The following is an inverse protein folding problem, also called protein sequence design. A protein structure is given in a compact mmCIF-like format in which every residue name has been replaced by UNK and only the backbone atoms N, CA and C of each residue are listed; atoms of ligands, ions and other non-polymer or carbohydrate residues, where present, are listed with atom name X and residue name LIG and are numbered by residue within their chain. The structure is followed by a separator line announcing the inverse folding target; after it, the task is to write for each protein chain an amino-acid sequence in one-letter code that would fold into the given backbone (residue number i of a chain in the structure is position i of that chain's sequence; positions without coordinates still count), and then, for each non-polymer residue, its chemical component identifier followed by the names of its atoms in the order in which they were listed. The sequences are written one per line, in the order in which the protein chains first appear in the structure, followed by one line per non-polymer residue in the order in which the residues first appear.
data_IF_210584795696
#
_entry.id   IF_210584795696
#
_cell.length_a   1.000
_cell.length_b   1.000
_cell.length_c   1.000
_cell.angle_alpha   90.00
_cell.angle_beta   90.00
_cell.angle_gamma   90.00
#
_symmetry.space_group_name_H-M   'P 1'
#
loop_
_entity.id
_entity.type
_entity.pdbx_description
1 polymer ?
#
# COMPACT_ATOMS: atom_id res chain seq x y z
N UNK A 1 32.97 1.71 -23.34
CA UNK A 1 32.16 1.48 -24.15
C UNK A 1 30.79 2.08 -22.94
N UNK A 2 29.42 2.85 -23.32
CA UNK A 2 28.86 3.31 -22.13
C UNK A 2 27.91 2.11 -21.97
N UNK A 3 27.92 1.35 -20.72
CA UNK A 3 26.77 0.24 -20.69
C UNK A 3 25.94 0.87 -20.84
N UNK A 4 24.94 0.83 -21.39
CA UNK A 4 22.87 1.82 -21.80
C UNK A 4 22.62 0.50 -20.18
N UNK A 5 22.45 1.39 -19.33
CA UNK A 5 21.56 0.91 -18.43
C UNK A 5 20.18 1.07 -18.52
N UNK A 6 19.90 -0.29 -18.54
CA UNK A 6 18.72 -0.65 -19.34
C UNK A 6 17.32 -0.77 -18.17
N UNK A 7 17.24 -0.22 -16.96
CA UNK A 7 17.08 0.09 -15.87
C UNK A 7 15.33 0.81 -15.61
N UNK A 8 15.35 1.72 -17.04
CA UNK A 8 14.18 2.84 -17.04
C UNK A 8 13.54 1.77 -17.81
N UNK A 9 14.01 1.47 -18.99
CA UNK A 9 13.00 0.20 -19.43
C UNK A 9 12.01 -0.57 -18.55
N UNK A 10 13.06 -1.13 -17.99
CA UNK A 10 12.13 -2.22 -16.80
C UNK A 10 11.22 -1.50 -16.28
N UNK A 11 11.67 0.23 -15.39
CA UNK A 11 10.63 0.27 -14.77
C UNK A 11 9.72 1.03 -15.75
N UNK A 12 9.51 1.19 -16.89
CA UNK A 12 8.59 1.65 -17.50
C UNK A 12 7.82 0.36 -17.86
N UNK A 13 8.19 -0.78 -18.37
CA UNK A 13 7.92 -1.90 -18.70
C UNK A 13 6.60 -2.59 -17.52
N UNK A 14 7.50 -2.57 -16.53
CA UNK A 14 6.69 -3.35 -15.09
C UNK A 14 5.08 -2.54 -15.30
N UNK A 15 5.37 -0.86 -15.07
CA UNK A 15 4.78 0.77 -14.35
C UNK A 15 3.51 0.23 -15.34
N UNK A 16 3.76 0.01 -16.24
CA UNK A 16 2.60 -0.10 -17.50
C UNK A 16 1.73 -1.47 -17.80
N UNK A 17 2.51 -2.46 -17.11
CA UNK A 17 2.07 -3.65 -17.23
C UNK A 17 0.93 -3.32 -16.11
N UNK A 18 1.55 -3.36 -14.82
CA UNK A 18 0.70 -2.66 -13.61
C UNK A 18 -0.07 -1.76 -13.50
N UNK A 19 -0.22 -1.05 -13.76
CA UNK A 19 -1.18 0.31 -14.50
C UNK A 19 -2.47 -0.16 -15.03
N UNK A 20 -2.02 -1.06 -16.16
CA UNK A 20 -3.20 -1.69 -17.00
C UNK A 20 -4.07 -2.76 -15.84
N UNK A 21 -3.07 -3.52 -15.28
CA UNK A 21 -4.37 -3.76 -14.06
C UNK A 21 -4.83 -2.65 -12.61
N UNK A 22 -4.07 -1.97 -12.48
CA UNK A 22 -4.95 -0.98 -11.59
C UNK A 22 -6.24 -0.21 -12.90
N UNK A 23 -5.91 -0.12 -14.02
CA UNK A 23 -7.39 0.41 -14.44
C UNK A 23 -8.14 -1.12 -14.34
N UNK A 24 -8.07 -2.12 -14.53
CA UNK A 24 -9.05 -2.82 -14.68
C UNK A 24 -9.51 -3.09 -12.97
N UNK A 25 -9.17 -3.14 -11.63
CA UNK A 25 -9.19 -2.57 -10.59
C UNK A 25 -10.35 -1.82 -10.48
N UNK A 26 -10.10 -0.46 -11.07
CA UNK A 26 -10.78 0.70 -10.83
C UNK A 26 -11.71 0.74 -11.75
N UNK A 27 -12.26 -0.10 -12.64
CA UNK A 27 -13.11 -0.49 -13.21
C UNK A 27 -14.63 -1.20 -12.40
N UNK A 28 -13.82 -2.52 -12.02
CA UNK A 28 -14.51 -2.84 -10.86
C UNK A 28 -15.09 -2.36 -9.28
N UNK A 29 -14.26 -1.31 -8.95
CA UNK A 29 -14.48 -0.25 -7.76
C UNK A 29 -15.08 0.75 -8.20
N UNK A 30 -15.46 0.96 -9.64
CA UNK A 30 -16.28 2.22 -10.40
C UNK A 30 -18.15 1.58 -10.47
N UNK A 31 -18.16 0.44 -10.74
CA UNK A 31 -18.78 -0.30 -10.64
C UNK A 31 -19.53 -0.61 -9.44
N UNK A 32 -18.90 -1.00 -8.36
CA UNK A 32 -19.56 -1.18 -7.18
C UNK A 32 -19.76 -0.11 -6.46
N UNK A 33 -19.02 0.96 -6.80
CA UNK A 33 -19.61 2.50 -6.19
C UNK A 33 -20.95 2.84 -6.79
N UNK A 34 -21.11 2.88 -8.50
CA UNK A 34 -22.26 3.31 -8.85
C UNK A 34 -23.44 2.41 -8.24
N UNK A 35 -23.14 1.26 -8.13
CA UNK A 35 -23.96 0.35 -7.39
C UNK A 35 -24.53 0.56 -5.90
N UNK A 36 -23.14 1.36 -5.14
CA UNK A 36 -24.15 1.65 -3.81
C UNK A 36 -24.94 3.20 -4.05
N UNK A 37 -24.01 3.56 -4.43
CA UNK A 37 -25.51 5.03 -5.27
C UNK A 37 -26.91 5.10 -5.78
N UNK A 38 -27.04 3.56 -6.36
CA UNK A 38 -27.89 3.03 -6.72
C UNK A 38 -28.82 2.68 -5.84
N UNK A 39 -28.57 1.91 -4.70
CA UNK A 39 -29.11 1.72 -3.81
C UNK A 39 -29.60 2.39 -2.50
N UNK A 40 -28.66 3.77 -2.78
CA UNK A 40 -29.02 4.64 -1.86
C UNK A 40 -30.75 5.64 -2.04
N UNK A 41 -30.80 5.72 -3.59
CA UNK A 41 -31.85 6.28 -4.22
C UNK A 41 -32.92 5.28 -4.20
N UNK A 42 -32.83 4.09 -4.32
CA UNK A 42 -33.96 3.13 -4.52
C UNK A 42 -34.46 2.65 -3.28
N UNK A 43 -33.40 2.68 -2.21
CA UNK A 43 -34.19 1.81 -1.07
C UNK A 43 -33.86 2.73 -0.03
N UNK A 44 -33.66 3.74 -0.14
CA UNK A 44 -33.71 4.84 1.27
C UNK A 44 -32.37 4.36 2.44
N UNK A 45 -31.17 3.93 1.40
CA UNK A 45 -30.21 3.88 2.17
C UNK A 45 -29.14 4.79 3.34
N UNK A 46 -28.58 4.88 4.17
CA UNK A 46 -27.70 5.60 4.78
C UNK A 46 -26.59 5.97 3.73
N UNK A 47 -25.74 7.31 4.11
CA UNK A 47 -25.06 8.02 3.14
C UNK A 47 -23.96 7.15 2.40
N UNK A 48 -23.23 7.57 1.20
CA UNK A 48 -22.32 7.21 0.45
C UNK A 48 -20.99 7.69 0.95
N UNK A 49 -20.20 6.65 1.41
CA UNK A 49 -18.61 7.27 1.39
C UNK A 49 -18.05 8.01 0.40
N UNK A 50 -17.06 8.65 -0.18
CA UNK A 50 -16.61 8.58 -1.37
C UNK A 50 -16.05 7.44 -1.83
N UNK A 51 -15.73 7.50 -3.32
CA UNK A 51 -14.67 6.90 -4.27
C UNK A 51 -13.68 6.86 -3.56
N UNK A 52 -12.84 7.69 -3.05
CA UNK A 52 -11.40 7.86 -2.97
C UNK A 52 -11.25 7.30 -1.37
N UNK A 53 -12.46 6.98 -0.63
CA UNK A 53 -12.26 6.17 0.61
C UNK A 53 -12.65 5.20 0.04
N UNK A 54 -13.40 4.39 -0.64
CA UNK A 54 -13.59 3.04 -0.45
C UNK A 54 -12.02 2.05 -1.81
N UNK A 55 -12.09 3.42 -1.91
CA UNK A 55 -10.55 2.66 -2.81
C UNK A 55 -9.21 2.80 -1.84
N UNK A 56 -8.88 3.81 -0.65
CA UNK A 56 -8.50 3.42 0.24
C UNK A 56 -8.17 2.26 0.70
N UNK A 57 -9.48 1.76 1.49
CA UNK A 57 -9.05 0.66 2.27
C UNK A 57 -9.40 -0.52 1.15
N UNK A 58 -9.50 -0.67 -0.13
CA UNK A 58 -9.28 -1.92 -0.48
C UNK A 58 -7.66 -1.54 -1.63
N UNK A 59 -7.05 -0.88 -1.86
CA UNK A 59 -6.27 -0.36 -2.56
C UNK A 59 -4.59 -0.90 -1.43
N UNK A 60 -4.65 -1.23 -0.29
CA UNK A 60 -3.82 -1.74 0.34
C UNK A 60 -3.41 -3.53 0.03
N UNK A 61 -4.40 -3.72 0.01
CA UNK A 61 -4.61 -5.60 -0.33
C UNK A 61 -4.37 -5.73 -1.94
N UNK A 62 -4.90 -4.68 -2.64
CA UNK A 62 -4.19 -4.43 -4.18
C UNK A 62 -2.83 -4.60 -4.46
N UNK A 63 -2.07 -3.38 -3.74
CA UNK A 63 -0.63 -3.15 -3.86
C UNK A 63 -0.11 -3.79 -3.07
N UNK A 64 -0.39 -4.72 -1.96
CA UNK A 64 -0.09 -5.92 -1.29
C UNK A 64 0.46 -7.35 -2.77
N UNK A 65 -0.84 -7.40 -3.00
CA UNK A 65 -0.87 -8.50 -4.16
C UNK A 65 0.23 -8.28 -5.23
N UNK A 66 -0.40 -6.82 -6.09
CA UNK A 66 1.05 -6.45 -6.85
C UNK A 66 2.56 -6.85 -6.41
N UNK A 67 2.96 -6.38 -5.41
CA UNK A 67 4.08 -6.58 -4.36
C UNK A 67 4.46 -8.05 -4.67
N UNK A 68 3.56 -8.93 -4.18
CA UNK A 68 3.82 -10.64 -4.45
C UNK A 68 3.97 -11.08 -5.55
N UNK A 69 3.18 -10.61 -6.61
CA UNK A 69 3.85 -10.64 -7.53
C UNK A 69 5.18 -10.37 -8.81
N UNK A 70 5.60 -9.41 -8.42
CA UNK A 70 6.28 -8.66 -8.96
C UNK A 70 7.83 -9.32 -8.88
N UNK A 71 8.09 -10.73 -8.21
CA UNK A 71 9.05 -11.32 -8.31
C UNK A 71 9.46 -12.48 -9.83
N UNK A 72 7.99 -12.43 -10.29
CA UNK A 72 7.52 -13.06 -11.30
C UNK A 72 8.19 -12.85 -12.30
N UNK A 73 8.31 -11.60 -12.25
CA UNK A 73 9.11 -10.72 -13.80
C UNK A 73 10.56 -10.79 -13.11
N UNK A 74 11.32 -11.02 -12.52
CA UNK A 74 12.88 -11.35 -12.40
C UNK A 74 13.45 -12.14 -13.49
N UNK A 75 12.67 -13.55 -13.28
CA UNK A 75 13.42 -14.40 -14.56
C UNK A 75 12.88 -14.07 -15.71
N UNK A 76 11.97 -13.36 -15.98
CA UNK A 76 11.71 -12.63 -17.35
C UNK A 76 12.51 -12.03 -18.11
N UNK A 77 13.14 -10.78 -17.23
CA UNK A 77 14.04 -9.75 -17.35
C UNK A 77 14.97 -10.36 -17.84
N UNK A 78 15.53 -11.48 -16.89
CA UNK A 78 17.06 -11.51 -16.68
C UNK A 78 17.14 -12.79 -18.10
N UNK A 79 15.96 -13.08 -18.53
CA UNK A 79 16.11 -14.14 -19.72
C UNK A 79 16.54 -13.78 -21.25
N UNK A 80 16.00 -12.70 -20.78
CA UNK A 80 15.83 -11.26 -21.95
C UNK A 80 17.52 -10.56 -21.66
N UNK A 81 18.47 -10.95 -21.15
CA UNK A 81 19.43 -10.31 -20.52
C UNK A 81 19.82 -8.75 -20.13
N UNK A 82 19.01 -8.48 -19.27
CA UNK A 82 18.57 -7.73 -18.07
C UNK A 82 19.49 -7.92 -17.03
N UNK A 83 20.32 -7.13 -15.98
CA UNK A 83 20.91 -7.62 -15.08
C UNK A 83 20.12 -7.31 -14.12
N UNK A 84 20.44 -8.14 -12.59
CA UNK A 84 19.46 -8.44 -11.56
C UNK A 84 19.48 -7.19 -10.87
N UNK A 85 20.72 -6.08 -10.91
CA UNK A 85 20.56 -4.91 -10.67
C UNK A 85 19.66 -3.98 -11.07
N UNK A 86 19.73 -3.87 -12.37
CA UNK A 86 18.79 -3.04 -13.56
C UNK A 86 17.38 -3.42 -13.32
N UNK A 87 17.01 -4.54 -12.78
CA UNK A 87 15.77 -5.31 -12.50
C UNK A 87 15.21 -4.99 -11.01
N UNK A 88 16.02 -4.76 -9.90
CA UNK A 88 15.81 -4.22 -8.67
C UNK A 88 15.61 -2.91 -8.73
N UNK A 89 16.93 -1.93 -9.26
CA UNK A 89 16.35 -0.29 -9.30
C UNK A 89 15.01 -0.47 -10.39
N UNK A 90 14.58 -0.83 -11.05
CA UNK A 90 13.88 -0.52 -12.16
C UNK A 90 12.60 -1.44 -11.66
N UNK A 91 11.96 -1.67 -10.74
CA UNK A 91 10.70 -2.81 -9.93
C UNK A 91 10.62 -1.37 -8.85
N UNK A 92 11.64 -1.24 -8.39
CA UNK A 92 11.87 0.05 -7.22
C UNK A 92 10.87 1.16 -7.71
N UNK A 93 11.95 1.97 -8.76
CA UNK A 93 10.92 3.01 -9.71
C UNK A 93 9.40 2.85 -10.29
N UNK A 94 9.36 1.68 -10.61
CA UNK A 94 7.53 1.28 -10.96
C UNK A 94 7.25 1.17 -9.55
N UNK A 95 7.38 0.84 -8.47
CA UNK A 95 7.00 0.58 -7.44
C UNK A 95 6.43 2.41 -7.15
N UNK A 96 7.68 3.08 -7.22
CA UNK A 96 7.12 3.97 -6.26
C UNK A 96 6.33 5.13 -7.39
N UNK A 97 6.52 5.04 -8.36
CA UNK A 97 5.69 5.23 -9.96
C UNK A 97 3.95 4.42 -9.60
N UNK A 98 3.54 3.42 -9.27
CA UNK A 98 1.92 3.38 -8.93
C UNK A 98 1.90 3.63 -7.61
N UNK A 99 2.81 3.48 -6.07
CA UNK A 99 2.22 4.11 -5.02
C UNK A 99 1.37 5.59 -5.48
N UNK A 100 2.32 6.39 -6.07
CA UNK A 100 1.56 7.66 -6.79
C UNK A 100 0.45 7.88 -7.70
N UNK A 101 0.61 7.45 -8.57
CA UNK A 101 -0.52 7.19 -9.64
C UNK A 101 -1.86 6.69 -9.06
N UNK A 102 -2.13 5.79 -8.11
CA UNK A 102 -3.10 5.19 -7.90
C UNK A 102 -3.75 5.80 -7.14
N UNK A 103 -3.46 7.11 -6.06
CA UNK A 103 -3.84 8.13 -5.17
C UNK A 103 -4.46 9.06 -5.74
N UNK A 104 -3.48 9.63 -7.10
CA UNK A 104 -3.84 10.27 -7.73
C UNK A 104 -5.06 10.33 -8.84
N UNK A 105 -5.05 9.19 -9.17
CA UNK A 105 -6.20 8.89 -10.05
C UNK A 105 -7.32 8.48 -8.90
N UNK A 106 -7.72 7.92 -8.01
CA UNK A 106 -8.55 8.05 -7.10
C UNK A 106 -8.78 9.27 -6.70
N UNK A 107 -8.05 10.37 -6.31
CA UNK A 107 -9.11 11.43 -6.42
C UNK A 107 -9.10 11.95 -7.71
N UNK A 108 -8.89 12.05 -8.53
CA UNK A 108 -9.36 12.44 -9.97
C UNK A 108 -10.53 12.00 -10.74
N UNK A 109 -10.62 10.82 -10.38
CA UNK A 109 -12.06 10.14 -10.32
C UNK A 109 -13.27 10.67 -9.36
N UNK A 110 -12.79 10.66 -7.95
CA UNK A 110 -13.54 10.67 -6.88
C UNK A 110 -14.19 12.42 -7.31
N UNK A 111 -13.09 13.39 -7.55
CA UNK A 111 -13.45 14.48 -8.04
C UNK A 111 -14.70 14.77 -9.10
N UNK A 112 -14.22 13.96 -9.95
CA UNK A 112 -15.16 13.80 -11.17
C UNK A 112 -16.83 13.68 -10.87
N UNK A 113 -16.85 11.91 -9.81
CA UNK A 113 -18.15 11.93 -9.44
C UNK A 113 -18.94 12.97 -8.54
N UNK A 114 -18.54 13.61 -7.78
CA UNK A 114 -19.02 14.65 -6.69
C UNK A 114 -19.33 15.67 -7.51
N UNK A 115 -18.34 16.30 -8.74
CA UNK A 115 -18.70 16.91 -9.47
C UNK A 115 -20.36 16.73 -10.12
N UNK A 116 -20.32 15.13 -10.61
CA UNK A 116 -21.81 14.85 -11.10
C UNK A 116 -22.77 14.66 -10.46
N UNK A 117 -22.56 14.11 -9.38
CA UNK A 117 -23.58 13.41 -8.48
C UNK A 117 -24.06 14.36 -7.00
N UNK A 118 -24.76 15.17 -7.08
CA UNK A 118 -25.00 15.69 -5.75
C UNK A 118 -25.52 15.16 -4.78
N UNK A 119 -25.20 14.58 -3.88
CA UNK A 119 -25.27 13.62 -3.07
C UNK A 119 -24.68 13.65 -2.12
N UNK A 120 -25.13 13.81 -0.40
CA UNK A 120 -24.55 13.90 0.82
C UNK A 120 -23.58 12.85 0.71
N UNK A 121 -22.45 13.55 0.87
CA UNK A 121 -21.29 12.47 1.20
C UNK A 121 -20.88 11.98 2.18
N UNK A 122 -20.50 11.00 2.95
CA UNK A 122 -20.43 11.02 4.37
C UNK A 122 -18.74 11.35 4.49
N UNK A 123 -18.25 12.16 4.99
CA UNK A 123 -16.63 12.16 5.98
C UNK A 123 -16.78 11.01 6.74
N UNK A 124 -15.45 10.12 6.33
CA UNK A 124 -15.58 8.73 6.70
C UNK A 124 -14.67 8.92 7.86
N UNK A 125 -14.92 9.14 9.54
CA UNK A 125 -13.95 8.71 10.45
C UNK A 125 -13.40 7.57 10.31
N UNK A 126 -12.35 7.41 9.24
CA UNK A 126 -11.91 5.70 9.46
C UNK A 126 -11.25 5.34 11.49
N UNK A 127 -11.01 6.42 11.20
CA UNK A 127 -9.60 6.51 12.06
C UNK A 127 -10.33 6.04 13.61
N UNK A 128 -11.32 6.75 14.09
CA UNK A 128 -12.09 6.36 15.38
C UNK A 128 -12.72 5.00 15.69
N UNK A 129 -12.69 3.83 14.54
CA UNK A 129 -12.76 2.35 14.13
C UNK A 129 -11.88 1.45 15.56
N UNK A 130 -10.35 2.50 15.86
CA UNK A 130 -9.53 1.50 16.65
C UNK A 130 -9.93 1.58 18.00
N UNK A 131 -10.49 2.49 18.69
CA UNK A 131 -10.80 3.25 19.83
C UNK A 131 -11.92 2.56 20.10
N UNK A 132 -13.16 1.86 19.27
CA UNK A 132 -14.39 1.50 19.85
C UNK A 132 -14.61 -0.28 19.99
N UNK A 133 -12.83 -0.88 19.75
CA UNK A 133 -12.99 -2.30 20.10
C UNK A 133 -12.15 -2.33 21.40
N UNK A 134 -13.37 -2.00 22.43
CA UNK A 134 -13.26 -2.22 23.93
C UNK A 134 -12.65 -3.36 24.46
N UNK A 135 -11.13 -3.02 25.20
CA UNK A 135 -10.72 -3.28 26.38
C UNK A 135 -10.38 -4.89 27.14
N UNK A 136 -10.60 -5.74 25.99
CA UNK A 136 -10.65 -7.03 26.52
C UNK A 136 -9.36 -7.36 25.81
N UNK A 137 -8.38 -8.45 26.69
CA UNK A 137 -6.67 -9.01 26.62
C UNK A 137 -7.01 -9.70 25.60
N UNK A 138 -6.47 -9.21 24.21
CA UNK A 138 -6.03 -10.69 23.57
C UNK A 138 -6.06 -10.80 22.30
N UNK A 139 -6.79 -10.24 21.10
CA UNK A 139 -7.02 -10.65 20.20
C UNK A 139 -6.05 -9.63 18.98
N UNK A 140 -4.90 -10.11 19.37
CA UNK A 140 -3.86 -9.75 18.63
C UNK A 140 -4.03 -9.75 16.92
N UNK A 141 -5.10 -11.20 16.48
CA UNK A 141 -5.67 -11.48 15.56
C UNK A 141 -6.80 -10.18 15.00
N UNK A 142 -7.42 -9.77 15.80
CA UNK A 142 -8.34 -8.29 15.40
C UNK A 142 -7.51 -6.98 15.51
N UNK A 143 -6.36 -7.19 16.16
CA UNK A 143 -5.33 -6.02 15.72
C UNK A 143 -4.05 -6.31 14.22
N UNK A 144 -3.99 -7.30 14.03
CA UNK A 144 -3.51 -7.81 12.56
C UNK A 144 -4.35 -7.07 11.19
N UNK A 145 -5.55 -8.11 11.69
CA UNK A 145 -6.42 -7.75 10.65
C UNK A 145 -7.05 -6.38 10.27
N UNK A 146 -7.60 -5.28 11.70
CA UNK A 146 -7.74 -3.85 11.71
C UNK A 146 -6.61 -3.20 11.09
N UNK A 147 -5.15 -3.31 11.61
CA UNK A 147 -3.61 -2.87 10.94
C UNK A 147 -3.84 -3.04 9.30
N UNK A 148 -4.12 -3.82 8.63
CA UNK A 148 -4.38 -4.54 7.43
C UNK A 148 -5.54 -3.86 6.60
N UNK A 149 -6.88 -3.63 7.26
CA UNK A 149 -7.58 -2.87 6.53
C UNK A 149 -8.17 -1.61 6.68
N UNK A 150 -8.11 -1.55 7.85
CA UNK A 150 -7.31 0.59 8.22
C UNK A 150 -6.14 0.99 8.66
N UNK A 151 -5.37 1.65 7.45
CA UNK A 151 -4.79 2.11 7.97
C UNK A 151 -5.02 3.79 7.63
N UNK A 152 -3.96 4.41 8.17
CA UNK A 152 -4.05 5.87 8.61
C UNK A 152 -4.76 6.69 7.70
N UNK A 153 -5.88 7.29 8.04
CA UNK A 153 -6.72 7.90 6.72
C UNK A 153 -6.27 9.41 7.59
N UNK A 154 -6.27 10.08 6.23
CA UNK A 154 -6.38 11.89 6.15
C UNK A 154 -6.85 11.70 5.12
N UNK A 155 -8.37 12.74 5.93
CA UNK A 155 -9.13 13.36 4.79
C UNK A 155 -9.42 14.40 3.80
N UNK A 156 -9.56 13.92 2.24
CA UNK A 156 -9.45 15.04 1.71
C UNK A 156 -9.90 16.28 1.88
N UNK A 157 -10.78 16.50 2.29
CA UNK A 157 -11.25 17.89 2.81
C UNK A 157 -10.33 18.79 3.82
N UNK A 158 -9.76 17.95 4.73
CA UNK A 158 -9.00 18.70 5.76
C UNK A 158 -7.28 19.43 4.52
N UNK A 159 -6.70 17.93 4.36
CA UNK A 159 -5.65 18.63 3.33
C UNK A 159 -5.34 17.59 2.22
N UNK A 160 -5.91 18.09 1.29
CA UNK A 160 -5.46 16.96 -0.09
C UNK A 160 -4.26 17.02 -0.27
N UNK A 161 -3.22 17.42 -0.06
CA UNK A 161 -2.17 17.04 -0.46
C UNK A 161 -1.46 16.58 0.70
N UNK A 162 -1.59 16.38 1.78
CA UNK A 162 -1.22 15.11 2.77
C UNK A 162 -2.37 14.12 2.59
N UNK A 163 -2.86 14.06 2.40
CA UNK A 163 -4.06 12.96 2.03
C UNK A 163 -3.29 11.76 0.88
N UNK A 164 -2.94 12.75 -0.17
CA UNK A 164 -2.05 12.02 -1.26
C UNK A 164 -0.98 11.48 -0.89
N UNK A 165 0.20 12.38 0.27
CA UNK A 165 1.59 11.62 0.48
C UNK A 165 1.34 10.97 1.29
N UNK A 166 0.29 10.37 2.68
CA UNK A 166 0.16 9.67 3.05
C UNK A 166 -0.24 8.22 2.14
N UNK A 167 -1.18 8.23 1.30
CA UNK A 167 -1.77 6.99 1.11
C UNK A 167 -0.69 6.63 -0.18
N UNK A 168 -0.05 7.37 -0.47
CA UNK A 168 0.90 6.85 -1.38
C UNK A 168 2.07 6.13 -0.23
N UNK A 169 2.73 6.98 0.47
CA UNK A 169 3.36 6.05 1.17
C UNK A 169 2.72 4.75 1.58
N UNK A 170 1.62 4.71 2.35
CA UNK A 170 0.94 3.39 2.81
C UNK A 170 1.25 2.77 1.45
N UNK A 171 0.69 3.17 0.47
CA UNK A 171 0.39 1.81 -0.71
C UNK A 171 1.90 1.35 -1.46
N UNK A 172 2.94 2.54 -0.87
CA UNK A 172 4.54 1.83 -1.16
C UNK A 172 5.01 1.07 -0.21
N UNK A 173 4.53 0.59 1.26
CA UNK A 173 4.99 0.06 1.80
C UNK A 173 4.06 -1.00 2.16
N UNK A 174 2.97 -1.58 1.27
CA UNK A 174 2.38 -2.30 1.37
C UNK A 174 2.86 -3.06 -0.07
N UNK A 175 3.05 -2.81 -1.31
CA UNK A 175 3.84 -2.92 -2.10
C UNK A 175 5.58 -3.64 -2.02
N UNK A 176 6.30 -2.93 -1.11
CA UNK A 176 7.52 -2.95 -0.52
C UNK A 176 7.23 -4.58 0.48
N UNK A 177 6.48 -4.88 1.11
CA UNK A 177 6.44 -5.82 1.94
C UNK A 177 5.84 -6.95 1.11
N UNK A 178 5.09 -6.87 0.36
CA UNK A 178 4.48 -7.13 -0.42
C UNK A 178 5.42 -8.31 -1.53
N UNK A 179 6.53 -7.31 -2.11
CA UNK A 179 7.54 -8.05 -2.64
C UNK A 179 8.53 -8.84 -1.93
N UNK A 180 8.98 -8.21 -0.49
CA UNK A 180 9.97 -8.83 0.01
C UNK A 180 9.11 -10.15 0.71
N UNK A 181 8.02 -10.36 0.86
CA UNK A 181 7.12 -12.07 0.99
C UNK A 181 7.50 -12.63 -0.20
N UNK A 182 7.34 -12.45 -1.80
CA UNK A 182 7.53 -13.32 -2.60
C UNK A 182 8.90 -13.15 -2.73
N UNK A 183 10.07 -12.40 -2.61
CA UNK A 183 11.27 -12.31 -3.15
C UNK A 183 11.81 -13.53 -2.04
N UNK A 184 11.22 -13.48 -0.76
CA UNK A 184 11.99 -14.58 0.25
C UNK A 184 11.37 -16.11 0.00
N UNK A 185 9.97 -16.20 -0.88
CA UNK A 185 10.20 -17.50 -0.86
C UNK A 185 10.64 -18.09 -2.12
N UNK A 186 10.89 -16.85 -3.08
CA UNK A 186 11.58 -17.20 -4.34
C UNK A 186 13.34 -17.65 -4.18
N UNK A 187 13.36 -16.98 -3.45
CA UNK A 187 15.13 -17.58 -3.29
C UNK A 187 15.12 -18.76 -1.81
N UNK A 188 14.16 -18.86 -0.72
CA UNK A 188 14.70 -19.76 0.35
C UNK A 188 13.92 -20.37 0.56
N UNK A 189 12.60 -20.75 -0.58
CA UNK A 189 11.47 -21.66 -0.36
C UNK A 189 10.30 -21.88 0.98
N UNK A 190 9.85 -22.46 1.13
CA UNK A 190 8.84 -22.24 1.92
C UNK A 190 8.86 -21.79 3.73
N UNK A 191 10.22 -22.36 4.36
CA UNK A 191 10.26 -22.20 5.87
C UNK A 191 10.21 -20.60 6.34
N UNK A 192 11.38 -20.03 5.48
CA UNK A 192 11.73 -18.78 5.40
C UNK A 192 10.64 -17.58 4.68
N UNK A 193 10.34 -18.25 3.63
CA UNK A 193 8.75 -17.60 2.57
C UNK A 193 8.11 -17.26 4.46
N UNK A 194 7.53 -18.55 5.13
CA UNK A 194 6.59 -18.12 6.05
C UNK A 194 6.63 -17.14 6.98
N UNK A 195 8.41 -17.23 7.89
CA UNK A 195 9.05 -16.07 8.42
C UNK A 195 9.18 -14.84 7.42
N UNK A 196 8.99 -14.06 6.22
CA UNK A 196 8.77 -12.91 5.71
C UNK A 196 7.82 -12.54 5.81
N UNK A 197 6.72 -13.48 6.18
CA UNK A 197 5.06 -13.27 6.05
C UNK A 197 5.01 -12.66 7.50
N UNK A 198 5.56 -13.32 8.58
CA UNK A 198 5.25 -12.74 9.85
C UNK A 198 6.40 -11.45 10.19
N UNK A 199 7.54 -11.51 9.44
CA UNK A 199 8.37 -10.18 9.83
C UNK A 199 8.09 -8.71 9.07
N UNK A 200 6.90 -9.02 7.78
CA UNK A 200 6.10 -8.06 6.86
C UNK A 200 4.91 -7.41 7.92
N UNK A 201 4.02 -8.05 8.55
CA UNK A 201 2.98 -7.67 9.07
C UNK A 201 3.83 -7.31 10.45
N UNK A 202 4.67 -7.56 11.54
CA UNK A 202 5.44 -6.53 12.33
C UNK A 202 5.48 -5.40 11.82
N UNK A 203 6.32 -5.78 10.56
CA UNK A 203 6.85 -4.08 9.76
C UNK A 203 5.62 -3.51 9.59
N UNK A 204 4.42 -3.59 9.24
CA UNK A 204 3.12 -3.24 8.74
C UNK A 204 2.68 -2.62 9.95
N UNK A 205 2.38 -3.26 10.63
CA UNK A 205 1.63 -2.60 12.29
C UNK A 205 2.71 -1.63 12.54
N UNK A 206 3.81 -1.41 12.61
CA UNK A 206 4.78 -1.00 13.75
C UNK A 206 5.05 0.51 12.47
N UNK A 207 4.95 0.26 11.31
CA UNK A 207 4.92 1.62 10.23
C UNK A 207 3.65 2.12 10.65
N UNK A 208 2.90 1.35 10.66
CA UNK A 208 1.18 2.33 10.87
C UNK A 208 0.91 3.08 12.02
N UNK A 209 1.74 2.22 13.14
CA UNK A 209 1.85 3.06 14.57
C UNK A 209 2.71 4.10 14.24
N UNK A 210 3.55 3.99 13.45
CA UNK A 210 4.71 5.38 13.55
C UNK A 210 3.87 6.53 12.47
N UNK A 211 3.17 6.08 10.96
CA UNK A 211 2.22 6.81 10.90
C UNK A 211 1.45 7.72 11.04
N UNK A 212 0.50 7.23 12.42
CA UNK A 212 -0.51 7.38 13.12
C UNK A 212 0.19 8.61 14.01
N UNK A 213 1.24 8.19 15.00
CA UNK A 213 2.05 9.45 15.81
C UNK A 213 2.11 10.35 15.17
N UNK A 214 3.43 9.96 13.32
CA UNK A 214 3.43 11.70 13.18
C UNK A 214 2.35 12.56 12.49
N UNK A 215 1.00 12.15 12.71
CA UNK A 215 -0.15 12.37 11.97
C UNK A 215 -0.90 13.12 13.48
N UNK A 216 -0.81 13.05 14.33
CA UNK A 216 -1.41 13.02 15.79
C UNK A 216 -3.20 11.95 15.74
N UNK A 217 -3.02 10.80 15.41
CA UNK A 217 -3.89 10.09 15.02
C UNK A 217 -4.35 9.33 16.28
N UNK A 218 -5.23 8.39 16.49
CA UNK A 218 -5.54 7.73 17.57
C UNK A 218 -4.60 5.82 17.06
N UNK A 219 -4.09 5.55 18.07
CA UNK A 219 -3.15 4.23 18.11
C UNK A 219 -3.94 3.59 19.02
N UNK A 220 -3.41 2.32 18.57
CA UNK A 220 -3.79 0.73 19.48
C UNK A 220 -3.27 0.71 20.54
N UNK A 221 -3.81 0.47 21.53
CA UNK A 221 -3.46 0.74 23.14
C UNK A 221 -1.82 0.01 23.55
N UNK A 222 -1.77 -0.79 22.40
CA UNK A 222 -0.17 -2.02 23.19
C UNK A 222 0.98 -0.87 23.07
N UNK A 223 0.46 0.42 21.57
CA UNK A 223 1.46 0.96 21.64
C UNK A 223 1.73 2.58 22.14
N UNK A 224 0.65 2.43 23.26
CA UNK A 224 -0.04 3.68 23.58
C UNK A 224 1.55 4.54 24.27
N UNK A 225 2.32 3.80 24.91
CA UNK A 225 3.81 3.83 25.14
C UNK A 225 5.09 5.22 24.71
N UNK A 226 4.70 4.57 23.12
CA UNK A 226 5.07 5.37 21.77
C UNK A 226 4.39 6.71 21.52
N UNK A 227 3.27 6.93 22.40
CA UNK A 227 2.41 8.33 21.50
C UNK A 227 3.20 9.85 22.11
N UNK A 228 4.17 9.40 23.17
CA UNK A 228 4.64 10.43 23.33
C UNK A 228 6.14 10.87 22.63
N UNK A 229 6.70 9.94 21.64
CA UNK A 229 7.17 10.64 20.65
C UNK A 229 7.29 11.69 19.99
N UNK A 230 9.00 12.23 19.82
CA UNK A 230 8.85 14.04 18.88
C UNK A 230 9.02 13.11 17.59
N UNK A 231 7.88 14.26 16.96
CA UNK A 231 7.43 14.31 15.49
C UNK A 231 8.97 13.76 14.82
N UNK A 232 10.05 14.77 15.08
CA UNK A 232 10.99 14.26 14.81
C UNK A 232 11.87 12.96 14.63
N UNK A 233 11.37 12.57 15.24
CA UNK A 233 12.26 11.19 15.75
C UNK A 233 11.19 10.21 14.54
N UNK A 234 9.52 10.30 14.88
CA UNK A 234 8.78 9.65 14.42
C UNK A 234 9.19 9.64 12.92
N UNK A 235 9.60 10.69 12.06
CA UNK A 235 9.81 10.36 10.78
C UNK A 235 11.04 10.55 10.15
N UNK A 236 12.12 10.22 11.44
CA UNK A 236 13.52 9.23 11.13
C UNK A 236 13.20 7.86 11.14
N UNK A 237 11.94 7.34 12.21
CA UNK A 237 12.37 6.04 12.42
C UNK A 237 10.80 5.36 10.99
N UNK A 238 9.90 6.06 10.53
CA UNK A 238 9.47 5.78 9.23
C UNK A 238 10.12 5.55 7.95
N UNK A 239 11.15 6.49 8.03
CA UNK A 239 12.77 6.20 7.01
C UNK A 239 13.28 5.24 7.21
N UNK A 240 13.52 4.65 8.31
CA UNK A 240 13.85 3.54 8.60
C UNK A 240 13.04 2.17 8.01
N UNK A 241 12.08 2.07 8.17
CA UNK A 241 10.83 1.07 8.43
C UNK A 241 11.06 1.06 7.00
N UNK A 242 10.85 2.12 5.78
CA UNK A 242 11.10 1.72 4.35
C UNK A 242 12.37 1.74 3.75
N UNK A 243 13.17 1.90 4.16
CA UNK A 243 14.74 1.34 4.20
C UNK A 243 14.95 -0.01 4.21
N UNK A 244 14.29 -0.41 5.44
CA UNK A 244 15.11 -1.89 5.88
C UNK A 244 14.19 -3.35 4.85
N UNK A 245 12.68 -2.71 4.21
CA UNK A 245 12.55 -4.09 3.46
C UNK A 245 13.39 -3.76 1.97
N UNK A 246 13.37 -2.33 1.60
CA UNK A 246 13.81 -2.31 0.49
C UNK A 246 15.54 -2.73 0.43
N UNK A 247 16.65 -2.30 1.46
CA UNK A 247 17.73 -3.28 1.87
C UNK A 247 17.67 -4.58 1.74
N UNK A 248 16.63 -5.22 2.98
CA UNK A 248 16.54 -7.05 2.50
C UNK A 248 16.12 -7.46 1.23
N UNK A 249 15.14 -6.87 0.49
CA UNK A 249 14.93 -6.78 -1.05
C UNK A 249 16.02 -7.15 -1.79
N UNK A 250 16.95 -6.05 -1.71
CA UNK A 250 18.46 -6.45 -2.50
C UNK A 250 19.40 -7.01 -2.07
N UNK A 251 18.94 -7.80 -0.74
CA UNK A 251 20.31 -8.99 -0.50
C UNK A 251 19.61 -10.13 -0.77
N UNK A 252 18.27 -9.71 -1.07
CA UNK A 252 17.93 -11.23 -1.74
C UNK A 252 17.67 -11.49 -2.91
N UNK A 253 17.65 -10.69 -3.97
CA UNK A 253 17.59 -10.05 -5.32
C UNK A 253 19.09 -10.20 -5.81
N UNK A 254 19.77 -9.99 -4.89
CA UNK A 254 21.06 -10.11 -5.40
C UNK A 254 22.12 -11.36 -6.19
N UNK A 255 21.41 -12.13 -5.29
CA UNK A 255 22.53 -13.25 -5.25
C UNK A 255 21.56 -14.92 -5.26
N UNK A 256 20.07 -14.40 -6.08
CA UNK A 256 19.23 -15.49 -6.34
C UNK A 256 19.80 -16.39 -7.48
N UNK A 257 19.14 -17.92 -7.27
CA UNK A 257 19.79 -18.39 -8.69
C UNK A 257 18.55 -18.60 -9.53
N UNK A 258 17.92 -18.41 -10.80
CA UNK A 258 16.84 -18.06 -11.76
C UNK A 258 16.74 -19.78 -11.44
N UNK A 259 15.19 -20.43 -10.97
CA UNK A 259 14.50 -21.11 -11.33
C UNK A 259 13.62 -20.72 -12.62
N UNK A 260 14.11 -21.93 -13.69
CA UNK A 260 13.42 -22.06 -14.96
C UNK A 260 12.07 -23.48 -14.36
#
# INVERSE_FOLDING_TARGET
MKQNNHFPKVALDMYMMQLAWTLGFFGIMLIIHFWRIGRLTFFQGDEVDTFYNSVFTTANIFMLVIGIICIHFLPHYVENGVTRKDYFKGALLASIGLSISLPVLAFIISSIIKAIVNINYREADINSVIQEIDGDIGDIIGDIVQAIILSPHVDLSSNWLLALGVFSLNLFMYYLLGWLISASFYKYDFIIGIVSIVASILILMFGDTMIRIALDLPIFDRFSALASLPTSITLFVILLVILLPVWIIRQLTKRVTIKM
#
